data_IF_104285829952
#
_entry.id   IF_104285829952
#
_cell.length_a   1.000
_cell.length_b   1.000
_cell.length_c   1.000
_cell.angle_alpha   90.00
_cell.angle_beta   90.00
_cell.angle_gamma   90.00
#
_symmetry.space_group_name_H-M   'P 1'
#
loop_
_entity.id
_entity.type
_entity.pdbx_description
1 polymer ?
#
# COMPACT_ATOMS: atom_id res chain seq x y z
N UNK A 1 16.55 -24.22 -0.95
CA UNK A 1 15.29 -23.59 -1.62
C UNK A 1 13.92 -23.90 -0.29
N UNK A 2 13.39 -22.84 0.34
CA UNK A 2 12.73 -23.06 1.20
C UNK A 2 11.71 -23.48 1.05
N UNK A 3 10.46 -24.59 1.13
CA UNK A 3 10.14 -24.70 0.48
C UNK A 3 8.60 -23.79 0.87
N UNK A 4 7.34 -23.73 -0.51
CA UNK A 4 6.79 -22.70 -0.33
C UNK A 4 5.54 -23.00 0.89
N UNK A 5 5.43 -21.89 1.95
CA UNK A 5 4.36 -21.82 3.14
C UNK A 5 3.21 -22.89 2.69
N UNK A 6 2.93 -22.44 1.16
CA UNK A 6 1.58 -22.75 0.36
C UNK A 6 1.95 -24.23 -0.47
N UNK A 7 0.67 -24.61 -0.54
CA UNK A 7 0.66 -25.75 -1.26
C UNK A 7 0.70 -25.52 -3.15
N UNK A 8 0.90 -26.38 -4.00
CA UNK A 8 0.79 -26.39 -5.49
C UNK A 8 -0.46 -26.04 -5.81
N UNK A 9 -1.18 -26.10 -5.37
CA UNK A 9 -2.91 -25.86 -6.01
C UNK A 9 -2.79 -24.24 -5.86
N UNK A 10 -2.55 -23.68 -4.24
CA UNK A 10 -2.49 -22.15 -3.66
C UNK A 10 -1.75 -21.69 -5.05
N UNK A 11 -0.73 -22.02 -5.07
CA UNK A 11 0.17 -21.45 -6.44
C UNK A 11 -0.62 -21.02 -7.58
N UNK A 12 -0.88 -22.53 -7.76
CA UNK A 12 -2.10 -22.55 -9.50
C UNK A 12 -2.80 -21.48 -9.00
N UNK A 13 -3.91 -21.25 -8.13
CA UNK A 13 -4.72 -20.38 -8.21
C UNK A 13 -4.45 -18.71 -7.69
N UNK A 14 -3.30 -18.52 -6.91
CA UNK A 14 -2.66 -17.12 -7.49
C UNK A 14 -2.02 -16.76 -8.54
N UNK A 15 -1.01 -17.76 -9.25
CA UNK A 15 -0.93 -17.04 -10.72
C UNK A 15 -2.39 -16.88 -12.03
N UNK A 16 -3.36 -17.54 -11.15
CA UNK A 16 -4.82 -17.96 -11.86
C UNK A 16 -5.33 -16.14 -11.81
N UNK A 17 -5.49 -15.80 -10.42
CA UNK A 17 -5.53 -14.72 -10.34
C UNK A 17 -5.15 -13.35 -10.13
N UNK A 18 -3.98 -13.92 -10.73
CA UNK A 18 -2.86 -12.62 -11.41
C UNK A 18 -3.41 -12.62 -12.79
N UNK A 19 -3.27 -13.42 -13.77
CA UNK A 19 -3.71 -13.27 -14.79
C UNK A 19 -4.97 -12.39 -14.92
N UNK A 20 -6.27 -13.24 -14.42
CA UNK A 20 -7.63 -12.66 -14.29
C UNK A 20 -7.70 -11.09 -13.69
N UNK A 21 -6.59 -10.81 -12.59
CA UNK A 21 -6.92 -9.49 -12.05
C UNK A 21 -6.06 -8.48 -13.30
N UNK A 22 -4.88 -8.87 -14.16
CA UNK A 22 -4.16 -7.94 -15.12
C UNK A 22 -5.10 -7.71 -16.14
N UNK A 23 -6.18 -8.41 -16.57
CA UNK A 23 -7.17 -8.40 -17.44
C UNK A 23 -8.48 -7.33 -16.95
N UNK A 24 -9.15 -8.00 -15.70
CA UNK A 24 -9.76 -6.42 -15.28
C UNK A 24 -9.19 -5.52 -14.81
N UNK A 25 -8.23 -5.05 -14.08
CA UNK A 25 -7.05 -3.97 -14.20
C UNK A 25 -7.21 -3.40 -15.55
N UNK A 26 -6.60 -3.93 -16.27
CA UNK A 26 -6.64 -3.18 -17.54
C UNK A 26 -7.80 -2.87 -18.73
N UNK A 27 -8.58 -3.87 -18.16
CA UNK A 27 -10.23 -3.73 -19.31
C UNK A 27 -10.95 -2.89 -18.10
N UNK A 28 -11.06 -2.01 -17.45
CA UNK A 28 -12.15 -1.34 -16.54
C UNK A 28 -11.19 0.20 -15.73
N UNK A 29 -9.81 -0.04 -16.20
CA UNK A 29 -8.94 0.98 -16.31
C UNK A 29 -8.70 1.40 -14.45
N UNK A 30 -9.31 0.45 -13.36
CA UNK A 30 -9.29 0.17 -12.09
C UNK A 30 -7.81 0.16 -11.40
N UNK A 31 -6.93 0.08 -11.35
CA UNK A 31 -5.67 0.12 -11.41
C UNK A 31 -5.21 0.84 -9.76
N UNK A 32 -5.88 2.36 -9.88
CA UNK A 32 -5.54 3.18 -8.44
C UNK A 32 -6.89 2.83 -7.77
N UNK A 33 -8.16 2.10 -7.89
CA UNK A 33 -9.05 1.55 -6.78
C UNK A 33 -8.46 0.40 -6.53
N UNK A 34 -7.51 -0.09 -7.03
CA UNK A 34 -7.15 -1.33 -6.41
C UNK A 34 -5.45 -1.48 -5.82
N UNK A 35 -4.81 -0.06 -5.74
CA UNK A 35 -3.48 0.06 -5.01
C UNK A 35 -4.14 0.61 -3.78
N UNK A 36 -5.24 1.68 -4.17
CA UNK A 36 -5.59 1.89 -3.14
C UNK A 36 -6.82 1.10 -1.55
N UNK A 37 -7.41 0.00 -2.65
CA UNK A 37 -7.72 -0.91 -1.76
C UNK A 37 -6.91 -1.58 -0.59
N UNK A 38 -5.37 -2.36 -1.62
CA UNK A 38 -4.31 -2.97 -0.90
C UNK A 38 -3.56 -2.36 0.10
N UNK A 39 -3.72 -0.80 -0.32
CA UNK A 39 -2.98 0.25 0.90
C UNK A 39 -3.37 0.35 2.43
N UNK A 40 -5.37 0.61 1.99
CA UNK A 40 -6.05 0.26 2.97
C UNK A 40 -6.02 -0.84 3.90
N UNK A 41 -5.76 -1.42 3.05
CA UNK A 41 -5.79 -3.20 4.18
C UNK A 41 -4.73 -3.44 5.19
N UNK A 42 -3.77 -3.17 4.49
CA UNK A 42 -2.53 -3.44 5.02
C UNK A 42 -2.01 -2.11 5.93
N UNK A 43 -2.17 -0.67 6.17
CA UNK A 43 -2.27 0.49 6.65
C UNK A 43 -2.91 0.59 7.62
N UNK A 44 -3.24 -0.24 8.39
CA UNK A 44 -4.42 -0.78 9.43
C UNK A 44 -3.27 -1.72 10.21
N UNK A 45 -2.16 -1.96 10.39
CA UNK A 45 -1.27 -2.35 11.36
C UNK A 45 -0.91 -1.88 12.11
N UNK A 46 -0.79 -2.08 13.55
CA UNK A 46 -0.12 -1.67 14.73
C UNK A 46 0.64 -2.54 15.25
N UNK A 47 2.23 -1.95 14.97
CA UNK A 47 2.97 -2.51 15.56
C UNK A 47 3.70 -2.78 17.17
N UNK A 48 2.96 -1.94 17.70
CA UNK A 48 2.93 -2.05 19.31
C UNK A 48 1.92 -3.41 19.42
N UNK A 49 0.78 -3.91 19.25
CA UNK A 49 0.02 -4.35 19.31
C UNK A 49 -0.20 -5.83 18.54
N UNK A 50 0.47 -5.79 17.60
CA UNK A 50 0.63 -6.40 16.45
C UNK A 50 -0.78 -7.10 15.93
N UNK A 51 -1.35 -6.07 15.45
CA UNK A 51 -3.01 -6.37 14.63
C UNK A 51 -3.02 -5.66 13.74
N UNK A 52 -4.15 -6.35 13.14
CA UNK A 52 -4.24 -5.71 11.68
C UNK A 52 -3.24 -6.11 10.26
N UNK A 53 -3.09 -5.18 9.71
CA UNK A 53 -2.67 -5.50 8.46
C UNK A 53 -3.28 -5.54 7.54
N UNK A 54 -2.30 -6.47 6.48
CA UNK A 54 -2.47 -7.00 5.49
C UNK A 54 -3.42 -8.41 5.58
N UNK A 55 -4.49 -8.50 6.00
CA UNK A 55 -5.40 -9.77 6.56
C UNK A 55 -6.33 -9.36 5.45
N UNK A 56 -6.94 -8.60 4.76
CA UNK A 56 -8.25 -8.72 4.02
C UNK A 56 -9.75 -8.51 4.80
N UNK A 57 -9.18 -7.73 6.56
CA UNK A 57 -10.33 -7.37 7.02
C UNK A 57 -11.10 -5.83 6.45
N UNK A 58 -10.69 -5.68 5.20
CA UNK A 58 -11.59 -4.40 4.62
C UNK A 58 -12.10 -4.85 3.92
N UNK A 59 -13.06 -5.79 3.62
CA UNK A 59 -14.14 -6.35 3.35
C UNK A 59 -15.28 -6.33 4.45
N UNK A 60 -15.13 -6.55 5.63
CA UNK A 60 -15.78 -6.30 6.77
C UNK A 60 -16.69 -4.91 6.60
N UNK A 61 -18.59 -4.91 6.82
CA UNK A 61 -18.88 -3.65 6.88
C UNK A 61 -18.87 -2.63 7.42
N UNK A 62 -18.22 -2.97 8.67
CA UNK A 62 -17.35 -2.14 10.36
C UNK A 62 -16.17 -1.84 9.69
N UNK A 63 -15.72 -2.38 8.65
CA UNK A 63 -14.07 -1.66 8.16
C UNK A 63 -14.57 -0.59 6.56
N UNK A 64 -15.13 -1.22 5.88
CA UNK A 64 -15.61 -0.53 4.54
C UNK A 64 -16.60 0.82 4.65
N UNK A 65 -16.99 0.81 5.40
CA UNK A 65 -18.21 1.86 5.50
C UNK A 65 -17.22 3.28 6.64
N UNK A 66 -16.31 2.93 7.21
CA UNK A 66 -14.99 4.04 7.76
C UNK A 66 -14.71 5.24 6.90
N UNK A 67 -15.17 6.10 7.09
CA UNK A 67 -15.02 7.45 6.10
C UNK A 67 -14.01 7.68 5.40
N UNK A 68 -12.27 7.06 5.85
CA UNK A 68 -11.55 6.75 4.78
C UNK A 68 -11.49 5.92 3.41
N UNK A 69 -12.52 4.79 3.68
CA UNK A 69 -12.57 3.65 3.07
C UNK A 69 -13.77 4.19 2.49
N UNK A 70 -14.10 5.27 1.97
CA UNK A 70 -15.42 5.78 1.18
C UNK A 70 -15.30 5.34 -0.15
N UNK A 71 -16.10 4.42 -0.80
CA UNK A 71 -15.84 3.74 -2.21
C UNK A 71 -14.91 2.43 -2.82
N UNK A 72 -14.63 1.97 -1.19
CA UNK A 72 -13.35 0.77 -1.52
C UNK A 72 -14.30 -0.31 -1.61
N UNK A 73 -15.73 -0.51 -1.36
CA UNK A 73 -16.93 -1.08 -1.63
C UNK A 73 -16.75 -1.62 -2.89
N UNK A 74 -16.26 -0.74 -4.15
CA UNK A 74 -16.61 -0.85 -5.43
C UNK A 74 -15.61 -1.84 -5.61
N UNK A 75 -14.45 -1.59 -5.27
CA UNK A 75 -13.01 -2.78 -5.33
C UNK A 75 -13.58 -3.72 -4.95
N UNK A 76 -14.01 -4.11 -3.25
CA UNK A 76 -14.13 -5.36 -2.95
C UNK A 76 -15.23 -6.29 -4.25
N UNK A 77 -16.42 -5.33 -4.35
CA UNK A 77 -17.25 -6.09 -5.23
C UNK A 77 -16.97 -6.29 -6.65
N UNK A 78 -15.83 -5.81 -7.46
CA UNK A 78 -15.18 -6.18 -8.85
C UNK A 78 -13.87 -7.27 -8.52
N UNK A 79 -13.71 -7.50 -6.63
CA UNK A 79 -12.84 -8.79 -7.32
C UNK A 79 -13.74 -9.88 -6.76
N UNK A 80 -15.14 -9.72 -6.15
CA UNK A 80 -15.74 -10.82 -5.66
C UNK A 80 -15.96 -12.06 -6.72
N UNK A 81 -16.09 -12.03 -8.40
CA UNK A 81 -16.22 -12.71 -9.40
C UNK A 81 -14.33 -13.87 -9.27
N UNK A 82 -13.45 -12.80 -9.16
CA UNK A 82 -12.38 -13.10 -8.91
C UNK A 82 -12.44 -14.18 -8.09
N UNK A 83 -12.45 -14.09 -6.95
CA UNK A 83 -12.26 -15.20 -5.61
C UNK A 83 -13.05 -16.01 -5.71
N UNK A 84 -14.22 -15.67 -6.51
CA UNK A 84 -15.11 -16.89 -7.00
C UNK A 84 -14.42 -18.28 -7.72
N UNK A 85 -13.84 -17.45 -8.55
CA UNK A 85 -13.34 -18.52 -9.47
C UNK A 85 -11.88 -18.96 -8.93
N UNK A 86 -11.28 -18.29 -7.86
CA UNK A 86 -10.19 -18.95 -7.34
C UNK A 86 -10.56 -19.35 -5.84
N UNK A 87 -11.30 -20.53 -5.39
CA UNK A 87 -11.62 -20.45 -4.07
C UNK A 87 -10.48 -20.11 -2.87
N UNK A 88 -9.66 -20.87 -3.49
CA UNK A 88 -8.50 -21.57 -2.23
C UNK A 88 -7.70 -19.97 -2.18
N UNK A 89 -7.33 -18.77 -2.93
CA UNK A 89 -6.74 -17.70 -2.48
C UNK A 89 -7.46 -17.31 -1.61
N UNK A 90 -6.78 -16.98 -0.41
CA UNK A 90 -7.55 -15.72 0.79
C UNK A 90 -7.68 -14.62 0.23
N UNK A 91 -8.44 -14.08 1.04
CA UNK A 91 -9.22 -12.30 0.50
C UNK A 91 -8.00 -11.16 0.61
N UNK A 92 -7.23 -11.95 1.79
CA UNK A 92 -5.52 -11.08 1.84
C UNK A 92 -4.41 -10.71 1.21
N UNK A 93 -4.38 -11.99 0.64
CA UNK A 93 -3.95 -12.54 -0.92
C UNK A 93 -4.17 -12.19 -1.90
N UNK A 94 -5.32 -12.01 -2.29
CA UNK A 94 -6.12 -11.58 -3.62
C UNK A 94 -6.14 -9.67 -3.52
N UNK A 95 -6.06 -9.16 -2.11
CA UNK A 95 -6.32 -7.50 -2.42
C UNK A 95 -4.53 -7.31 -2.29
N UNK A 96 -3.85 -7.63 -1.38
CA UNK A 96 -2.75 -7.27 -2.23
C UNK A 96 -1.56 -7.86 -3.21
N UNK A 97 -2.33 -8.95 -3.91
CA UNK A 97 -1.77 -9.47 -5.51
C UNK A 97 -2.90 -7.75 -6.10
N UNK A 98 -3.78 -7.69 -6.07
CA UNK A 98 -4.57 -6.64 -6.96
C UNK A 98 -3.38 -5.10 -7.02
N UNK A 99 -2.98 -4.92 -5.47
CA UNK A 99 -2.59 -3.66 -5.68
C UNK A 99 -1.19 -4.21 -6.48
N UNK A 100 -0.51 -5.26 -6.44
CA UNK A 100 0.81 -5.22 -7.16
C UNK A 100 0.66 -5.37 -8.72
N UNK A 101 -0.60 -6.16 -8.90
CA UNK A 101 -0.57 -6.03 -10.39
C UNK A 101 -1.19 -4.47 -10.80
N UNK A 102 -1.59 -4.14 -9.80
CA UNK A 102 -2.13 -2.56 -10.37
C UNK A 102 -1.18 -1.66 -11.01
N UNK A 103 0.45 -1.68 -10.00
CA UNK A 103 1.26 -1.43 -10.37
C UNK A 103 1.98 -2.15 -11.35
N UNK A 104 2.11 -3.06 -11.82
CA UNK A 104 2.26 -3.85 -13.31
C UNK A 104 1.99 -3.33 -14.11
N UNK A 105 0.72 -3.38 -14.20
CA UNK A 105 -0.42 -3.22 -15.31
C UNK A 105 -0.27 -1.56 -16.16
N UNK A 106 0.03 -0.55 -14.72
CA UNK A 106 0.54 0.77 -15.21
C UNK A 106 1.66 1.06 -15.15
N UNK A 107 2.61 -0.01 -15.88
CA UNK A 107 4.25 0.28 -16.70
C UNK A 107 4.85 1.04 -14.76
N UNK A 108 4.73 0.51 -14.01
CA UNK A 108 5.44 0.80 -12.73
C UNK A 108 6.69 -0.51 -12.49
N UNK A 109 6.73 -0.45 -11.15
CA UNK A 109 8.20 -1.50 -10.89
C UNK A 109 7.19 -2.84 -10.69
N UNK A 110 8.19 -4.12 -10.83
CA UNK A 110 7.70 -5.05 -10.14
C UNK A 110 7.99 -5.22 -8.82
N UNK A 111 6.75 -5.65 -7.69
CA UNK A 111 6.88 -5.73 -7.01
C UNK A 111 6.66 -7.57 -6.26
N UNK A 112 7.73 -7.61 -5.89
CA UNK A 112 7.80 -8.87 -5.37
C UNK A 112 6.62 -9.52 -4.31
N UNK A 113 5.91 -10.58 -4.97
CA UNK A 113 4.84 -11.11 -4.10
C UNK A 113 4.81 -12.19 -3.23
N UNK A 114 4.84 -12.55 -2.04
CA UNK A 114 4.89 -14.08 -1.15
C UNK A 114 3.43 -14.37 -0.83
N UNK A 115 2.89 -15.39 -1.14
CA UNK A 115 1.42 -15.85 -0.98
C UNK A 115 1.18 -16.38 0.59
N UNK A 116 0.32 -16.62 1.16
CA UNK A 116 0.10 -17.02 2.37
C UNK A 116 -0.36 -16.60 3.79
N UNK A 117 -0.75 -15.35 3.61
CA UNK A 117 -1.82 -14.47 4.47
C UNK A 117 -3.38 -15.11 4.64
N UNK A 118 -2.67 -15.11 6.01
CA UNK A 118 -4.24 -15.89 6.28
C UNK A 118 -5.61 -14.78 7.14
N UNK A 119 -6.35 -15.05 6.88
CA UNK A 119 -7.48 -14.51 7.47
C UNK A 119 -7.60 -14.93 9.21
N UNK A 120 -7.21 -13.80 9.99
CA UNK A 120 -7.03 -14.17 11.35
C UNK A 120 -8.39 -13.66 11.41
N UNK A 121 -9.65 -14.88 12.07
CA UNK A 121 -10.62 -14.98 12.35
C UNK A 121 -10.81 -14.62 13.82
N UNK A 122 -9.52 -14.24 14.41
CA UNK A 122 -9.88 -14.01 16.04
C UNK A 122 -9.21 -12.10 16.56
N UNK A 123 -9.67 -11.22 15.88
CA UNK A 123 -9.75 -10.10 16.16
C UNK A 123 -10.64 -9.41 15.72
N UNK A 124 -12.02 -9.75 16.16
CA UNK A 124 -13.57 -8.61 16.99
C UNK A 124 -13.15 -7.37 17.88
N UNK A 125 -12.05 -7.52 18.46
CA UNK A 125 -11.75 -6.56 18.90
C UNK A 125 -11.32 -4.71 18.23
N UNK A 126 -12.10 -4.46 17.58
CA UNK A 126 -12.36 -3.21 17.27
C UNK A 126 -11.84 -2.16 18.32
N UNK A 127 -11.19 -2.05 18.40
CA UNK A 127 -9.84 -0.77 19.22
C UNK A 127 -10.70 0.29 19.04
N UNK A 128 -11.62 1.07 19.92
CA UNK A 128 -12.12 2.43 19.60
C UNK A 128 -10.78 3.34 20.14
N UNK A 129 -9.55 3.60 19.19
CA UNK A 129 -8.92 4.35 19.81
C UNK A 129 -8.49 5.05 18.84
N UNK A 130 -8.65 6.84 18.88
CA UNK A 130 -8.80 7.91 18.33
C UNK A 130 -6.87 7.92 17.41
N UNK A 131 -6.20 6.99 17.87
CA UNK A 131 -4.65 7.68 17.01
C UNK A 131 -4.63 7.05 15.83
N UNK A 132 -5.64 5.77 15.58
CA UNK A 132 -5.27 5.14 14.04
C UNK A 132 -5.58 5.39 12.45
N UNK A 133 -6.13 7.13 13.05
CA UNK A 133 -7.21 7.97 11.81
C UNK A 133 -5.86 8.48 11.41
N UNK A 134 -5.27 8.81 11.49
CA UNK A 134 -3.62 9.60 10.33
C UNK A 134 -3.22 8.83 9.23
N UNK A 135 -3.28 7.37 9.38
CA UNK A 135 -2.47 6.75 8.11
C UNK A 135 -4.00 6.42 7.10
N UNK A 136 -5.12 6.88 7.44
CA UNK A 136 -6.48 6.68 6.78
C UNK A 136 -6.77 7.27 5.66
N UNK A 137 -6.26 8.78 6.09
CA UNK A 137 -7.18 10.13 5.10
C UNK A 137 -6.12 9.77 4.05
N UNK A 138 -5.46 9.15 3.23
CA UNK A 138 -4.00 9.47 2.33
C UNK A 138 -4.59 8.38 1.15
N UNK A 139 -4.88 8.87 -0.02
CA UNK A 139 -5.30 7.81 -1.13
C UNK A 139 -3.63 7.97 -1.77
N UNK A 140 -3.37 6.59 -2.98
CA UNK A 140 -1.69 6.48 -3.33
C UNK A 140 -1.60 7.71 -4.28
N UNK A 141 -0.79 8.36 -4.37
CA UNK A 141 -0.70 9.90 -4.80
C UNK A 141 0.13 9.89 -6.39
N UNK A 142 0.23 8.34 -6.99
CA UNK A 142 1.14 8.36 -7.98
C UNK A 142 0.43 8.20 -8.76
N UNK A 143 -0.89 7.55 -9.20
CA UNK A 143 -1.77 7.30 -9.77
C UNK A 143 -3.16 7.10 -9.60
N UNK A 144 -4.28 7.74 -10.53
CA UNK A 144 -5.35 8.18 -10.31
C UNK A 144 -5.98 9.60 -9.87
N UNK A 145 -7.18 9.75 -9.02
CA UNK A 145 -7.95 10.85 -8.98
C UNK A 145 -8.78 10.85 -7.35
N UNK A 146 -8.51 12.41 -7.00
CA UNK A 146 -9.37 12.42 -5.80
C UNK A 146 -10.86 12.30 -5.82
N UNK A 147 -11.90 12.11 -5.20
CA UNK A 147 -13.27 12.31 -5.85
C UNK A 147 -14.15 12.98 -4.69
N UNK A 148 -14.93 14.07 -4.60
CA UNK A 148 -15.42 14.98 -3.78
C UNK A 148 -16.20 14.44 -3.17
N UNK A 149 -16.62 13.39 -3.51
CA UNK A 149 -18.04 12.50 -2.85
C UNK A 149 -17.35 11.19 -1.61
N UNK A 150 -15.83 11.12 -2.02
CA UNK A 150 -14.96 10.50 -0.93
C UNK A 150 -14.52 11.14 0.02
N UNK A 151 -13.41 12.40 -0.11
CA UNK A 151 -12.72 12.62 -0.16
C UNK A 151 -12.83 14.06 0.42
N UNK A 152 -13.63 14.74 -0.14
CA UNK A 152 -14.14 16.40 -0.10
C UNK A 152 -13.20 17.19 -1.16
N UNK A 153 -11.99 16.10 -1.93
CA UNK A 153 -11.11 16.77 -3.01
C UNK A 153 -11.52 16.13 -3.98
N UNK A 154 -11.25 16.77 -5.46
CA UNK A 154 -11.18 16.71 -6.76
C UNK A 154 -10.56 16.81 -7.66
N UNK A 155 -10.01 16.01 -8.42
CA UNK A 155 -8.66 16.29 -9.72
C UNK A 155 -7.70 14.94 -9.50
N UNK A 156 -6.89 15.27 -10.61
CA UNK A 156 -5.77 14.24 -10.63
C UNK A 156 -4.54 14.44 -10.18
N UNK A 157 -3.31 14.17 -9.87
CA UNK A 157 -2.60 14.22 -9.70
C UNK A 157 -1.41 14.65 -10.23
N UNK A 158 -2.07 13.92 -11.20
CA UNK A 158 -0.50 13.74 -12.81
C UNK A 158 -1.76 14.18 -14.24
N UNK A 159 -1.19 14.52 -14.85
CA UNK A 159 -1.85 14.02 -16.40
C UNK A 159 -2.41 13.43 -17.30
N UNK A 160 -1.60 12.41 -16.77
CA UNK A 160 -1.87 10.73 -17.02
C UNK A 160 -2.36 9.56 -15.81
N UNK A 161 -3.40 9.84 -15.21
CA UNK A 161 -3.68 9.13 -14.17
C UNK A 161 -3.61 7.84 -14.12
N UNK A 162 -3.38 7.02 -14.88
CA UNK A 162 -3.44 5.66 -15.09
C UNK A 162 -2.07 4.97 -15.86
N UNK A 163 -0.96 6.37 -15.70
CA UNK A 163 0.46 5.55 -15.76
C UNK A 163 1.16 6.05 -14.56
N UNK A 164 1.96 4.69 -14.18
CA UNK A 164 2.91 4.91 -12.78
C UNK A 164 4.22 5.24 -13.56
N UNK A 165 4.35 6.25 -13.42
CA UNK A 165 5.68 7.04 -13.41
C UNK A 165 6.31 8.26 -12.57
N UNK A 166 7.26 9.00 -12.52
CA UNK A 166 7.85 10.00 -11.60
C UNK A 166 7.18 11.42 -11.57
N UNK A 167 5.94 11.09 -12.74
CA UNK A 167 4.99 12.43 -12.97
C UNK A 167 4.41 13.16 -11.91
N UNK A 168 4.49 12.84 -10.16
CA UNK A 168 3.88 12.97 -9.56
C UNK A 168 5.16 13.96 -8.72
N UNK A 169 6.27 13.82 -8.59
CA UNK A 169 6.87 14.41 -8.57
C UNK A 169 7.80 15.51 -8.68
N UNK A 170 7.41 15.48 -9.99
CA UNK A 170 7.43 16.87 -11.24
C UNK A 170 6.57 17.41 -11.06
N UNK A 171 5.45 17.66 -11.13
CA UNK A 171 4.11 17.73 -10.79
C UNK A 171 3.91 18.48 -9.49
N UNK A 172 4.81 17.77 -8.36
CA UNK A 172 4.42 18.97 -6.83
C UNK A 172 5.80 19.71 -6.67
N UNK A 173 6.69 19.60 -7.42
CA UNK A 173 8.02 20.58 -7.78
C UNK A 173 7.43 21.64 -8.56
N UNK A 174 6.59 21.72 -9.40
CA UNK A 174 5.89 23.48 -10.18
C UNK A 174 5.22 24.25 -8.84
N UNK A 175 5.64 25.18 -9.32
CA UNK A 175 4.63 26.17 -8.64
C UNK A 175 3.34 26.13 -8.99
N UNK A 176 2.56 26.25 -10.32
CA UNK A 176 1.34 26.63 -10.80
C UNK A 176 1.41 24.79 -11.76
N UNK A 177 0.48 24.13 -11.06
CA UNK A 177 -0.14 23.12 -12.13
C UNK A 177 -1.35 23.01 -12.48
N UNK A 178 -1.91 23.49 -13.56
CA UNK A 178 -3.70 24.11 -14.47
C UNK A 178 -4.27 22.56 -14.13
N UNK A 179 -5.13 22.74 -13.26
CA UNK A 179 -6.23 21.57 -12.77
C UNK A 179 -5.59 20.20 -12.74
N UNK A 180 -4.39 20.33 -11.72
CA UNK A 180 -4.05 19.45 -11.00
C UNK A 180 -4.32 19.24 -9.60
N UNK A 181 -4.25 18.15 -8.77
CA UNK A 181 -4.80 18.26 -7.23
C UNK A 181 -3.35 18.51 -7.04
N UNK A 182 -3.18 19.20 -5.60
CA UNK A 182 -2.03 19.44 -4.78
C UNK A 182 -2.45 19.22 -3.09
N UNK A 183 -2.44 18.06 -2.31
CA UNK A 183 -3.10 18.29 -1.37
C UNK A 183 -2.13 18.85 -0.42
N UNK A 184 -2.60 19.11 0.96
CA UNK A 184 -1.73 19.81 1.82
C UNK A 184 -0.57 18.86 2.23
N UNK A 185 -1.21 17.25 2.63
CA UNK A 185 0.08 16.73 2.68
C UNK A 185 0.65 16.62 1.63
N UNK A 186 1.01 16.49 0.52
CA UNK A 186 1.54 16.35 -0.79
C UNK A 186 3.08 17.69 -0.71
N UNK A 187 1.97 18.69 -0.14
CA UNK A 187 2.56 20.30 -0.18
C UNK A 187 3.76 20.13 1.09
N UNK A 188 3.54 18.93 1.98
CA UNK A 188 4.03 19.02 3.71
C UNK A 188 5.88 17.89 3.14
N UNK A 189 5.60 17.32 1.95
CA UNK A 189 6.83 16.51 1.34
C UNK A 189 7.76 17.74 0.95
N UNK A 190 7.65 19.37 0.49
CA UNK A 190 8.45 20.14 0.13
C UNK A 190 8.61 21.17 1.30
N UNK A 191 8.35 21.09 2.36
CA UNK A 191 8.10 21.84 3.21
C UNK A 191 9.54 21.22 4.00
N UNK A 192 9.40 19.99 4.73
CA UNK A 192 10.30 19.14 5.07
C UNK A 192 11.70 18.70 4.53
N UNK A 193 12.74 19.40 5.19
CA UNK A 193 14.26 19.02 4.21
C UNK A 193 14.53 17.50 4.46
N UNK A 194 14.19 16.23 5.37
CA UNK A 194 14.38 15.54 5.44
C UNK A 194 13.14 14.22 4.17
N UNK A 195 12.34 14.98 3.97
CA UNK A 195 11.69 14.73 2.78
C UNK A 195 11.66 15.26 1.55
N UNK A 196 12.28 16.66 1.31
CA UNK A 196 12.35 17.15 0.20
C UNK A 196 13.65 16.68 -0.47
N UNK A 197 14.62 16.26 0.08
CA UNK A 197 15.58 15.12 -0.68
C UNK A 197 15.40 14.13 -1.53
N UNK A 198 14.39 13.42 -0.84
CA UNK A 198 13.44 12.20 -1.90
C UNK A 198 12.88 12.69 -2.93
N UNK A 199 11.83 14.06 -2.92
CA UNK A 199 11.47 14.68 -4.03
C UNK A 199 12.13 14.59 -4.91
N UNK A 200 13.07 15.85 -4.98
CA UNK A 200 13.96 16.11 -5.80
C UNK A 200 15.14 15.14 -6.25
N UNK A 201 15.35 13.77 -5.82
CA UNK A 201 16.02 12.71 -6.24
C UNK A 201 14.97 11.80 -7.16
N UNK A 202 13.23 12.38 -6.80
CA UNK A 202 12.54 10.93 -7.76
C UNK A 202 12.31 11.66 -8.68
N UNK A 203 12.32 13.28 -8.55
CA UNK A 203 12.15 13.55 -9.78
C UNK A 203 13.35 14.00 -11.53
N UNK A 204 14.35 13.62 -10.79
CA UNK A 204 15.64 13.96 -11.48
C UNK A 204 15.80 11.90 -11.95
N UNK A 205 15.54 10.93 -10.80
CA UNK A 205 15.74 9.88 -11.40
C UNK A 205 14.44 8.58 -11.03
N UNK A 206 14.03 8.27 -12.00
CA UNK A 206 12.63 7.39 -11.86
C UNK A 206 13.08 5.76 -11.84
N UNK A 207 14.15 5.29 -11.99
CA UNK A 207 14.83 4.22 -11.50
C UNK A 207 15.19 4.00 -10.29
N UNK A 208 15.38 5.31 -9.33
CA UNK A 208 15.72 5.03 -8.28
C UNK A 208 14.61 5.28 -7.25
N UNK A 209 13.36 5.88 -8.09
CA UNK A 209 11.50 5.99 -7.36
C UNK A 209 11.22 4.71 -7.65
N UNK A 210 11.47 3.87 -8.73
CA UNK A 210 10.85 2.50 -8.86
C UNK A 210 11.08 1.33 -7.70
N UNK A 211 12.64 1.41 -7.91
CA UNK A 211 13.44 0.62 -6.74
C UNK A 211 13.12 0.82 -5.35
N UNK A 212 13.26 2.01 -4.80
CA UNK A 212 12.43 2.05 -3.42
C UNK A 212 10.96 2.11 -2.98
N UNK A 213 10.16 2.16 -4.35
CA UNK A 213 8.88 1.76 -4.55
C UNK A 213 8.51 0.89 -4.10
N UNK A 214 9.44 -0.64 -5.01
CA UNK A 214 8.67 -1.49 -4.98
C UNK A 214 9.29 -2.64 -3.53
N UNK A 215 10.64 -1.71 -2.60
CA UNK A 215 11.19 -2.47 -1.55
C UNK A 215 10.09 -1.74 -0.48
N UNK A 216 9.18 -0.50 -0.59
CA UNK A 216 8.71 0.06 0.17
C UNK A 216 7.06 -0.96 0.16
N UNK A 217 6.55 -1.22 -1.30
CA UNK A 217 5.41 -1.78 -1.10
C UNK A 217 5.56 -3.11 -0.97
N UNK A 218 6.35 -3.63 -1.10
CA UNK A 218 7.04 -4.82 0.04
C UNK A 218 6.29 -5.23 1.17
N UNK A 219 7.51 -4.28 1.82
CA UNK A 219 7.44 -4.10 3.15
C UNK A 219 5.73 -3.86 3.53
N UNK A 220 5.07 -2.96 2.66
CA UNK A 220 3.87 -2.24 3.34
C UNK A 220 2.83 -3.63 2.89
N UNK A 221 2.80 -4.53 1.97
CA UNK A 221 1.87 -5.44 1.83
C UNK A 221 2.34 -6.72 2.54
N UNK A 222 3.13 -6.90 2.99
CA UNK A 222 3.60 -7.99 4.40
C UNK A 222 3.91 -7.18 6.15
N UNK A 223 2.95 -5.93 6.33
CA UNK A 223 2.63 -5.59 7.31
C UNK A 223 1.88 -6.65 8.39
N UNK A 224 1.91 -7.88 9.48
CA UNK A 224 1.29 -8.20 9.84
C UNK A 224 1.29 -9.74 9.71
N UNK A 225 1.98 -9.69 8.37
CA UNK A 225 2.09 -11.30 8.00
C UNK A 225 3.79 -11.43 8.20
N UNK A 226 4.19 -12.68 9.11
CA UNK A 226 5.09 -13.58 9.26
C UNK A 226 4.89 -14.64 8.68
N UNK A 227 5.75 -15.33 7.26
CA UNK A 227 5.79 -16.35 6.44
C UNK A 227 6.47 -17.15 7.67
N UNK A 228 6.20 -18.52 7.48
CA UNK A 228 6.31 -19.43 8.56
C UNK A 228 8.08 -20.10 7.76
N UNK A 229 9.29 -19.34 8.05
CA UNK A 229 10.77 -19.85 8.39
C UNK A 229 10.53 -21.54 8.51
N UNK A 230 10.97 -22.32 7.96
CA UNK A 230 10.67 -23.72 8.28
C UNK A 230 11.96 -23.86 9.50
N UNK A 231 11.75 -24.10 10.57
CA UNK A 231 12.21 -24.21 12.14
C UNK A 231 14.21 -24.80 10.96
N UNK A 232 14.70 -24.06 11.04
CA UNK A 232 16.05 -24.85 11.51
C UNK A 232 16.44 -24.92 13.07
N UNK A 233 16.15 -25.91 12.83
CA UNK A 233 16.92 -26.43 14.46
C UNK A 233 18.94 -26.59 13.66
N UNK A 234 19.35 -25.47 14.32
CA UNK A 234 20.54 -25.76 14.68
C UNK A 234 21.34 -24.96 15.81
N UNK A 235 21.87 -24.87 16.48
CA UNK A 235 22.57 -24.27 18.04
C UNK A 235 24.21 -23.10 16.91
N UNK A 236 24.44 -22.16 16.63
CA UNK A 236 25.88 -21.78 16.79
C UNK A 236 25.49 -19.91 17.02
N UNK A 237 26.00 -19.60 18.12
CA UNK A 237 26.41 -18.38 18.79
C UNK A 237 27.17 -17.56 17.18
N UNK A 238 26.34 -16.56 16.57
CA UNK A 238 27.04 -16.04 15.87
C UNK A 238 26.72 -14.37 16.11
N UNK A 239 26.76 -13.24 16.74
CA UNK A 239 26.70 -12.01 17.34
C UNK A 239 26.68 -11.04 15.99
N UNK A 240 26.07 -11.42 14.76
CA UNK A 240 26.31 -10.38 13.42
C UNK A 240 25.51 -8.79 14.27
N UNK A 241 26.04 -7.79 14.56
CA UNK A 241 25.92 -6.73 14.50
C UNK A 241 25.27 -6.00 13.59
N UNK A 242 23.65 -5.83 13.83
CA UNK A 242 22.64 -5.22 12.76
C UNK A 242 23.40 -3.75 12.55
N UNK A 243 24.03 -3.72 11.74
CA UNK A 243 23.86 -1.95 11.24
C UNK A 243 22.44 -1.93 10.30
N UNK A 244 22.02 -1.07 10.91
CA UNK A 244 20.80 -0.43 10.53
C UNK A 244 20.74 0.42 9.59
N UNK A 245 21.30 0.12 7.97
CA UNK A 245 21.34 1.40 6.78
C UNK A 245 19.65 1.77 6.96
N UNK A 246 19.88 2.97 7.56
CA UNK A 246 18.06 3.73 7.58
C UNK A 246 17.79 4.26 6.16
N UNK A 247 17.94 3.77 4.87
CA UNK A 247 17.43 3.86 3.83
C UNK A 247 16.26 3.42 3.27
N UNK A 248 16.15 2.04 3.38
CA UNK A 248 14.71 1.65 3.21
C UNK A 248 13.43 2.05 3.57
N UNK A 249 13.53 2.63 4.39
CA UNK A 249 12.58 3.68 5.14
C UNK A 249 11.92 4.59 4.54
N UNK A 250 12.74 5.31 3.63
CA UNK A 250 12.65 6.75 3.16
C UNK A 250 11.28 6.45 2.07
N UNK A 251 11.16 5.46 1.19
CA UNK A 251 9.83 5.92 0.19
C UNK A 251 8.76 5.27 0.49
N UNK A 252 8.91 4.52 1.42
CA UNK A 252 7.12 4.39 2.39
C UNK A 252 6.84 5.73 3.05
N UNK A 253 8.13 6.14 3.74
CA UNK A 253 8.22 7.40 4.45
C UNK A 253 8.08 8.59 3.80
N UNK A 254 7.69 8.72 3.16
CA UNK A 254 6.57 9.77 2.52
C UNK A 254 5.09 9.99 2.96
N UNK A 255 5.08 8.41 3.36
CA UNK A 255 3.89 8.47 3.37
C UNK A 255 3.52 8.05 5.25
N UNK A 256 4.71 7.60 5.75
CA UNK A 256 5.02 7.39 7.32
C UNK A 256 5.50 8.27 7.91
N UNK A 257 6.55 9.19 7.40
CA UNK A 257 7.19 9.70 7.98
C UNK A 257 6.37 11.32 8.20
N UNK A 258 5.00 11.70 7.31
CA UNK A 258 4.08 12.73 7.69
C UNK A 258 3.38 12.21 8.91
N UNK A 259 2.71 10.86 9.49
CA UNK A 259 2.17 10.68 10.77
C UNK A 259 2.99 11.23 11.92
N UNK A 260 4.46 11.02 11.74
CA UNK A 260 5.51 11.55 12.72
C UNK A 260 5.31 12.87 13.02
N UNK A 261 5.62 13.74 11.85
CA UNK A 261 5.91 15.24 11.65
C UNK A 261 4.34 15.97 12.58
N UNK A 262 3.06 15.34 12.26
CA UNK A 262 2.03 15.90 12.65
C UNK A 262 1.36 15.50 14.25
N UNK A 263 2.27 14.21 14.48
CA UNK A 263 2.18 13.97 16.17
C UNK A 263 2.78 14.81 17.08
N UNK A 264 4.09 14.80 16.69
CA UNK A 264 4.92 16.14 17.40
C UNK A 264 4.41 17.69 16.99
N UNK A 265 3.62 18.28 16.26
CA UNK A 265 3.23 19.37 15.52
C UNK A 265 1.99 19.44 16.70
N UNK A 266 1.55 18.31 17.02
CA UNK A 266 -0.06 18.27 17.98
C UNK A 266 0.13 18.40 19.53
N UNK A 267 1.94 18.10 19.88
CA UNK A 267 2.09 18.21 21.52
C UNK A 267 2.28 19.57 21.80
N UNK A 268 2.88 20.30 20.47
CA UNK A 268 3.63 21.60 20.51
C UNK A 268 2.54 22.94 20.93
N UNK A 269 1.18 22.08 20.41
CA UNK A 269 0.03 23.15 20.38
C UNK A 269 -1.23 23.05 21.91
N UNK A 270 -0.42 22.54 22.77
CA UNK A 270 -0.73 22.39 24.13
C UNK A 270 -0.50 22.95 25.16
#
# INVERSE_FOLDING_TARGET
MAAPVVDAEYLRQVEGARRDLRALIASKGCAPIMLRLAWHDAGTYDAKTKTRGANGSIRHEEEYTHGSNAGLKIAIDLLEPIKRKHPNITYADLYQLAGVVAVEVTGGPTVDFVPGRRVNEMTHQFAREKDVFLMRRKDCFSQGKAHPERSGFDGAWTKEPLKFDNSYFLELLREESEGLLKLPTDRALLEDPEFRRFVDHYAKDEDAFFKDYAESHKKLSELGFAPRSSAKSDGSTAAATLAQSAFGVAVAAAVVVIAGYLYESSKKTK
#
